data_IF_499083100558
#
_entry.id   IF_499083100558
#
_cell.length_a   1.000
_cell.length_b   1.000
_cell.length_c   1.000
_cell.angle_alpha   90.00
_cell.angle_beta   90.00
_cell.angle_gamma   90.00
#
_symmetry.space_group_name_H-M   'P 1'
#
loop_
_entity.id
_entity.type
_entity.pdbx_description
1 polymer ?
#
# COMPACT_ATOMS: atom_id res chain seq x y z
N UNK A 1 15.09 -9.69 12.49
CA UNK A 1 13.62 -10.73 12.70
C UNK A 1 12.68 -11.02 11.46
N UNK A 2 12.55 -12.54 12.03
CA UNK A 2 11.73 -13.42 11.14
C UNK A 2 10.64 -12.71 9.98
N UNK A 3 10.37 -12.04 10.60
CA UNK A 3 9.19 -11.34 10.15
C UNK A 3 9.10 -10.50 9.03
N UNK A 4 10.38 -9.79 9.16
CA UNK A 4 10.57 -8.86 7.75
C UNK A 4 10.93 -9.69 6.91
N UNK A 5 11.86 -10.74 6.91
CA UNK A 5 12.16 -11.89 5.98
C UNK A 5 10.98 -12.03 5.37
N UNK A 6 10.15 -12.63 6.22
CA UNK A 6 8.69 -13.56 5.69
C UNK A 6 8.02 -11.90 4.82
N UNK A 7 7.94 -11.06 5.48
CA UNK A 7 7.04 -9.72 4.84
C UNK A 7 7.80 -9.63 3.47
N UNK A 8 8.92 -9.92 3.12
CA UNK A 8 9.73 -9.48 1.75
C UNK A 8 9.32 -10.21 0.89
N UNK A 9 9.44 -11.91 1.67
CA UNK A 9 9.30 -13.44 0.65
C UNK A 9 7.92 -13.55 0.08
N UNK A 10 7.05 -13.36 1.06
CA UNK A 10 5.16 -13.28 0.83
C UNK A 10 4.63 -12.63 0.50
N UNK A 11 4.65 -11.14 1.13
CA UNK A 11 4.29 -9.93 0.49
C UNK A 11 5.30 -8.44 -0.49
N UNK A 12 6.30 -9.40 -0.54
CA UNK A 12 6.95 -8.15 -1.20
C UNK A 12 7.74 -7.04 -0.75
N UNK A 13 7.25 -7.20 0.35
CA UNK A 13 7.11 -5.59 1.30
C UNK A 13 8.37 -5.24 1.38
N UNK A 14 9.25 -4.15 0.85
CA UNK A 14 10.58 -3.83 1.06
C UNK A 14 10.73 -2.14 1.79
N UNK A 15 10.82 -1.99 3.03
CA UNK A 15 11.39 -1.08 4.00
C UNK A 15 10.94 0.23 2.63
N UNK A 16 12.36 -0.03 2.23
CA UNK A 16 13.16 1.19 1.37
C UNK A 16 11.66 1.93 -0.01
N UNK A 17 11.18 0.78 -0.25
CA UNK A 17 9.96 1.20 -0.98
C UNK A 17 9.00 1.58 -0.37
N UNK A 18 8.24 1.19 0.54
CA UNK A 18 7.37 1.33 1.58
C UNK A 18 6.56 2.87 1.08
N UNK A 19 7.18 3.93 1.57
CA UNK A 19 6.67 5.08 1.21
C UNK A 19 5.93 5.72 -0.29
N UNK A 20 7.69 5.36 -1.59
CA UNK A 20 6.51 5.02 -2.69
C UNK A 20 5.71 4.46 -2.79
N UNK A 21 4.87 3.12 -2.53
CA UNK A 21 3.57 2.57 -3.00
C UNK A 21 2.98 3.23 -2.12
N UNK A 22 2.63 3.58 -0.89
CA UNK A 22 2.01 4.55 -0.07
C UNK A 22 1.93 6.26 -1.20
N UNK A 23 2.73 6.55 -1.83
CA UNK A 23 2.44 7.72 -2.46
C UNK A 23 1.97 7.32 -4.08
N UNK A 24 2.10 6.15 -4.71
CA UNK A 24 1.36 5.44 -5.66
C UNK A 24 -0.40 5.25 -5.10
N UNK A 25 -0.11 5.02 -4.42
CA UNK A 25 -1.66 4.56 -3.74
C UNK A 25 -2.80 5.66 -3.58
N UNK A 26 -2.03 6.96 -3.01
CA UNK A 26 -2.74 8.23 -3.11
C UNK A 26 -3.05 8.74 -4.47
N UNK A 27 -1.74 8.70 -4.84
CA UNK A 27 -2.40 9.07 -6.55
C UNK A 27 -3.78 8.26 -7.59
N UNK A 28 -3.53 7.08 -7.48
CA UNK A 28 -4.37 6.38 -7.58
C UNK A 28 -6.31 6.92 -6.93
N UNK A 29 -6.17 7.15 -5.50
CA UNK A 29 -7.36 7.43 -4.95
C UNK A 29 -7.93 9.18 -5.10
N UNK A 30 -6.41 9.73 -5.51
CA UNK A 30 -6.74 11.62 -5.81
C UNK A 30 -7.39 11.13 -7.52
N UNK A 31 -7.31 10.60 -7.77
CA UNK A 31 -7.80 10.44 -9.73
C UNK A 31 -9.77 10.26 -9.48
N UNK A 32 -10.16 9.80 -8.53
CA UNK A 32 -11.38 9.60 -7.76
C UNK A 32 -12.03 10.69 -7.04
N UNK A 33 -12.66 11.82 -7.72
CA UNK A 33 -13.28 12.90 -7.28
C UNK A 33 -13.74 12.83 -6.29
N UNK A 34 -15.14 11.81 -5.85
CA UNK A 34 -16.16 11.62 -4.91
C UNK A 34 -15.32 10.74 -3.75
N UNK A 35 -14.16 10.17 -3.89
CA UNK A 35 -13.99 9.35 -3.20
C UNK A 35 -13.38 9.76 -1.74
N UNK A 36 -13.99 10.24 -0.41
CA UNK A 36 -13.63 10.65 0.82
C UNK A 36 -13.19 9.72 1.33
N UNK A 37 -11.78 9.26 1.81
CA UNK A 37 -11.33 8.38 2.07
C UNK A 37 -9.77 8.53 3.08
N UNK A 38 -9.38 7.96 4.24
CA UNK A 38 -7.97 8.42 4.93
C UNK A 38 -6.89 7.87 3.85
N UNK A 39 -5.80 8.95 4.13
CA UNK A 39 -4.66 8.01 3.01
C UNK A 39 -3.28 8.59 3.89
N UNK A 40 -3.40 8.32 4.96
CA UNK A 40 -2.65 8.65 5.90
C UNK A 40 -1.28 6.92 5.91
N UNK A 41 -0.23 6.92 5.97
CA UNK A 41 0.78 5.70 5.50
C UNK A 41 0.04 4.70 6.23
N UNK A 42 -0.24 4.47 7.60
CA UNK A 42 -0.35 3.52 8.34
C UNK A 42 -1.86 2.35 7.90
N UNK A 43 -2.53 3.82 7.51
CA UNK A 43 -3.43 3.13 6.81
C UNK A 43 -3.53 2.37 5.18
N UNK A 44 -2.87 2.81 4.24
CA UNK A 44 -2.87 2.48 3.18
C UNK A 44 -2.01 1.38 3.28
N UNK A 45 -0.98 1.08 4.31
CA UNK A 45 0.20 -0.48 4.05
C UNK A 45 -0.84 -1.53 4.53
N UNK A 46 -1.81 -1.25 5.25
CA UNK A 46 -2.77 -2.34 5.31
C UNK A 46 -3.42 -3.13 4.37
N UNK A 47 -3.70 -2.27 3.11
CA UNK A 47 -4.05 -2.44 1.75
C UNK A 47 -3.06 -3.23 1.08
N UNK A 48 -1.65 -2.57 0.94
CA UNK A 48 -0.64 -3.06 0.31
C UNK A 48 -0.30 -3.93 0.91
N UNK A 49 -0.17 -4.60 2.21
CA UNK A 49 -0.21 -6.26 2.43
C UNK A 49 -0.94 -6.78 2.11
N UNK A 50 -2.34 -6.38 2.34
CA UNK A 50 -3.48 -7.50 1.60
C UNK A 50 -3.29 -7.47 -0.10
N UNK A 51 -2.44 -6.90 -0.58
CA UNK A 51 -2.25 -7.29 -2.01
C UNK A 51 -0.90 -7.14 -2.65
N UNK A 52 -0.07 -7.87 -1.47
CA UNK A 52 1.71 -7.77 -2.43
C UNK A 52 2.35 -6.33 -2.64
N UNK A 53 1.94 -5.46 -2.19
CA UNK A 53 2.19 -4.21 -2.44
C UNK A 53 2.12 -4.14 -3.86
N UNK A 54 1.25 -4.46 -4.56
CA UNK A 54 0.72 -4.07 -6.58
C UNK A 54 -0.56 -2.87 -5.72
N UNK A 55 0.24 -1.84 -6.21
CA UNK A 55 -0.27 -0.60 -5.75
C UNK A 55 -1.96 -0.23 -6.34
N UNK A 56 -2.13 -0.94 -7.88
CA UNK A 56 -3.30 -0.67 -8.53
C UNK A 56 -4.38 -1.10 -7.59
N UNK A 57 -4.17 -3.06 -7.71
CA UNK A 57 -5.23 -3.56 -6.71
C UNK A 57 -5.23 -3.08 -5.36
N UNK A 58 -3.90 -2.49 -4.72
CA UNK A 58 -4.20 -1.90 -3.08
C UNK A 58 -5.48 -0.70 -3.16
N UNK A 59 -4.82 0.11 -4.45
CA UNK A 59 -5.88 1.13 -4.58
C UNK A 59 -7.44 0.76 -5.12
N UNK A 60 -8.02 -0.32 -5.19
CA UNK A 60 -9.05 -0.48 -5.86
C UNK A 60 -9.94 -1.33 -4.35
N UNK A 61 -9.07 -1.80 -3.39
CA UNK A 61 -9.50 -1.69 -1.82
C UNK A 61 -9.97 -0.99 -1.49
N UNK A 62 -9.79 0.06 -0.92
CA UNK A 62 -9.90 1.27 -0.67
C UNK A 62 -11.02 2.06 -0.64
#
# INVERSE_FOLDING_TARGET
PKDLRKAKQELNERPEERRKHVDRVRKYLSKEKDLNTRTDEEFLVRFLRARKFNDERAANLV
#
